data_IF_453307879509
#
_entry.id   IF_453307879509
#
_cell.length_a   1.000
_cell.length_b   1.000
_cell.length_c   1.000
_cell.angle_alpha   90.00
_cell.angle_beta   90.00
_cell.angle_gamma   90.00
#
_symmetry.space_group_name_H-M   'P 1'
#
loop_
_entity.id
_entity.type
_entity.pdbx_description
1 polymer ?
#
# COMPACT_ATOMS: atom_id res chain seq x y z
N UNK A 1 -6.00 -9.44 7.42
CA UNK A 1 -6.22 -9.68 5.92
C UNK A 1 -4.74 -9.28 4.91
N UNK A 2 -3.71 -8.66 5.63
CA UNK A 2 -2.63 -8.54 4.68
C UNK A 2 -2.00 -10.11 3.71
N UNK A 3 -1.65 -10.86 5.31
CA UNK A 3 -1.70 -12.35 5.21
C UNK A 3 -1.99 -13.36 3.81
N UNK A 4 -3.72 -13.18 4.08
CA UNK A 4 -5.12 -13.39 3.20
C UNK A 4 -4.59 -13.03 1.90
N UNK A 5 -4.30 -11.55 1.57
CA UNK A 5 -4.06 -10.91 0.29
C UNK A 5 -3.07 -11.38 -0.03
N UNK A 6 -1.83 -11.91 0.35
CA UNK A 6 -0.56 -12.59 -0.13
C UNK A 6 -0.75 -14.43 -0.13
N UNK A 7 -1.57 -14.80 0.57
CA UNK A 7 -1.83 -16.47 0.04
C UNK A 7 -3.19 -16.22 -1.31
N UNK A 8 -3.80 -15.39 -1.24
CA UNK A 8 -4.42 -15.66 -2.56
C UNK A 8 -3.81 -15.04 -3.83
N UNK A 9 -2.94 -14.19 -3.53
CA UNK A 9 -1.68 -14.01 -4.65
C UNK A 9 -1.26 -15.11 -5.33
N UNK A 10 -0.50 -15.71 -3.92
CA UNK A 10 0.43 -16.62 -4.32
C UNK A 10 -0.49 -18.01 -4.79
N UNK A 11 -1.92 -17.88 -4.53
CA UNK A 11 -2.79 -19.61 -5.55
C UNK A 11 -2.52 -18.51 -6.58
N UNK A 12 -2.95 -17.22 -7.23
CA UNK A 12 -3.04 -17.23 -8.69
C UNK A 12 -1.65 -16.94 -9.35
N UNK A 13 -1.05 -16.11 -8.78
CA UNK A 13 0.54 -16.84 -9.48
C UNK A 13 1.30 -17.55 -9.59
N UNK A 14 0.98 -18.94 -8.93
CA UNK A 14 1.48 -19.90 -8.80
C UNK A 14 2.13 -20.89 -10.29
N UNK A 15 1.22 -20.03 -11.41
CA UNK A 15 2.35 -21.03 -12.35
C UNK A 15 3.53 -19.92 -13.12
N UNK A 16 2.90 -18.64 -12.59
CA UNK A 16 3.93 -17.56 -13.18
C UNK A 16 5.08 -17.22 -11.99
N UNK A 17 5.03 -17.47 -10.87
CA UNK A 17 5.94 -17.71 -10.06
C UNK A 17 6.94 -19.05 -10.24
N UNK A 18 6.16 -19.73 -10.46
CA UNK A 18 7.28 -21.06 -10.91
C UNK A 18 8.03 -21.05 -12.49
N UNK A 19 8.20 -19.78 -13.11
CA UNK A 19 8.36 -19.89 -14.17
C UNK A 19 9.59 -18.28 -14.45
N UNK A 20 9.83 -17.93 -13.06
CA UNK A 20 10.54 -17.04 -12.65
C UNK A 20 11.36 -17.48 -11.67
N UNK A 21 12.88 -17.09 -11.99
CA UNK A 21 14.30 -18.09 -11.00
C UNK A 21 14.06 -17.45 -9.87
N UNK A 22 13.76 -16.36 -9.81
CA UNK A 22 13.56 -15.54 -7.81
C UNK A 22 12.41 -15.96 -7.26
N UNK A 23 11.15 -16.51 -7.39
CA UNK A 23 9.94 -17.16 -7.12
C UNK A 23 10.03 -18.44 -7.33
N UNK A 24 10.30 -18.88 -8.33
CA UNK A 24 10.20 -20.53 -8.28
C UNK A 24 10.38 -21.23 -7.21
N UNK A 25 11.12 -20.86 -5.97
CA UNK A 25 11.58 -21.56 -4.71
C UNK A 25 10.53 -21.17 -3.42
N UNK A 26 9.32 -20.26 -4.12
CA UNK A 26 8.44 -20.11 -3.27
C UNK A 26 7.39 -21.36 -2.95
N UNK A 27 6.50 -21.44 -1.90
CA UNK A 27 6.08 -22.73 -1.20
C UNK A 27 5.18 -23.63 -2.30
N UNK A 28 4.55 -22.71 -2.84
CA UNK A 28 2.85 -23.64 -3.88
C UNK A 28 3.78 -23.74 -5.27
N UNK A 29 4.72 -22.78 -5.61
CA UNK A 29 5.69 -23.20 -7.01
C UNK A 29 6.16 -24.56 -6.97
N UNK A 30 6.97 -24.64 -5.82
CA UNK A 30 8.23 -25.96 -5.29
C UNK A 30 7.12 -26.95 -4.88
N UNK A 31 5.81 -26.50 -4.28
CA UNK A 31 4.79 -27.87 -4.09
C UNK A 31 5.25 -28.31 -2.69
N UNK A 32 5.85 -27.30 -1.59
CA UNK A 32 5.96 -27.57 -0.37
C UNK A 32 4.44 -27.33 0.12
N UNK A 33 3.63 -26.77 -0.52
CA UNK A 33 2.54 -26.49 0.28
C UNK A 33 1.23 -26.52 -1.31
N UNK A 34 0.24 -27.75 -0.83
CA UNK A 34 -0.50 -27.39 -2.20
C UNK A 34 -1.60 -26.68 -2.18
N UNK A 35 -2.04 -26.62 -3.05
CA UNK A 35 -3.32 -25.28 -3.14
C UNK A 35 -4.23 -25.65 -2.39
N UNK A 36 -4.95 -26.84 -2.15
CA UNK A 36 -6.01 -26.88 -1.25
C UNK A 36 -5.45 -26.62 0.25
N UNK A 37 -4.21 -27.15 0.46
CA UNK A 37 -3.62 -26.10 2.18
C UNK A 37 -3.90 -24.84 1.87
N UNK A 38 -3.50 -24.32 1.18
CA UNK A 38 -3.53 -22.60 0.97
C UNK A 38 -4.83 -21.94 0.70
N UNK A 39 -5.87 -22.55 -0.02
CA UNK A 39 -7.28 -22.19 0.56
C UNK A 39 -7.44 -22.21 1.54
N UNK A 40 -7.65 -23.89 2.43
CA UNK A 40 -7.51 -23.88 3.50
C UNK A 40 -6.97 -22.89 4.77
N UNK A 41 -6.11 -22.48 4.09
CA UNK A 41 -5.49 -21.13 5.35
C UNK A 41 -6.13 -20.26 5.27
N UNK A 42 -5.97 -19.89 3.63
CA UNK A 42 -6.72 -18.44 3.23
C UNK A 42 -8.31 -18.50 3.93
N UNK A 43 -9.08 -19.38 3.96
CA UNK A 43 -10.41 -19.88 4.68
C UNK A 43 -10.20 -19.13 6.25
N UNK A 44 -9.18 -19.89 6.81
CA UNK A 44 -9.07 -19.43 8.25
C UNK A 44 -8.77 -18.11 8.38
N UNK A 45 -7.52 -17.04 7.43
CA UNK A 45 -6.86 -16.32 7.72
C UNK A 45 -8.46 -14.96 7.71
N UNK A 46 -9.89 -15.20 6.13
CA UNK A 46 -10.85 -14.83 6.42
C UNK A 46 -11.49 -14.90 7.62
N UNK A 47 -11.87 -15.97 7.62
CA UNK A 47 -12.42 -15.80 9.55
C UNK A 47 -12.04 -15.27 10.80
N UNK A 48 -10.74 -15.12 10.65
CA UNK A 48 -10.34 -14.55 11.72
C UNK A 48 -10.31 -13.27 11.53
N UNK A 49 -10.42 -12.40 10.21
CA UNK A 49 -10.64 -11.29 9.64
C UNK A 49 -11.80 -10.75 9.86
N UNK A 50 -12.98 -11.46 9.83
CA UNK A 50 -14.16 -11.26 9.85
C UNK A 50 -14.46 -11.59 10.89
N UNK A 51 -14.28 -12.51 12.19
CA UNK A 51 -14.49 -12.18 13.51
C UNK A 51 -14.08 -11.00 13.94
N UNK A 52 -12.86 -10.42 14.13
CA UNK A 52 -12.60 -8.95 14.07
C UNK A 52 -13.39 -8.26 13.38
N UNK A 53 -13.58 -8.13 12.27
CA UNK A 53 -14.32 -7.09 11.62
C UNK A 53 -16.19 -6.93 12.66
N UNK A 54 -16.62 -8.02 12.63
CA UNK A 54 -17.55 -8.13 13.79
C UNK A 54 -17.60 -7.54 14.76
N UNK A 55 -16.61 -7.85 15.12
CA UNK A 55 -15.99 -7.41 16.79
C UNK A 55 -15.70 -6.11 17.17
N UNK A 56 -15.51 -5.26 15.86
CA UNK A 56 -15.22 -3.74 15.81
C UNK A 56 -16.94 -3.00 16.05
N UNK A 57 -16.62 -1.53 16.80
CA UNK A 57 -18.07 -0.83 17.47
C UNK A 57 -17.90 -0.69 15.61
N UNK A 58 -19.46 0.19 15.64
CA UNK A 58 -20.06 0.21 14.54
C UNK A 58 -19.80 -0.38 13.48
N UNK A 59 -20.07 -1.73 13.38
CA UNK A 59 -19.84 -3.22 12.58
C UNK A 59 -20.46 -3.13 11.70
N UNK A 60 -21.89 -2.64 11.41
CA UNK A 60 -23.02 -2.51 10.25
C UNK A 60 -22.23 -1.26 9.27
N UNK A 61 -21.72 -0.04 9.32
CA UNK A 61 -21.17 0.95 8.66
C UNK A 61 -19.64 0.75 8.51
N UNK A 62 -19.08 -0.03 9.16
CA UNK A 62 -17.72 -0.70 8.70
C UNK A 62 -17.52 -1.62 7.51
N UNK A 63 -18.69 -2.58 8.20
CA UNK A 63 -18.71 -3.38 6.66
C UNK A 63 -19.73 -2.91 5.76
N UNK A 64 -20.41 -2.11 5.70
CA UNK A 64 -20.70 -1.23 4.34
C UNK A 64 -19.59 -0.70 3.74
N UNK A 65 -18.99 -0.07 4.69
CA UNK A 65 -17.54 0.71 3.86
C UNK A 65 -16.38 -0.06 3.31
N UNK A 66 -16.03 -1.26 4.32
CA UNK A 66 -15.13 -2.57 3.46
C UNK A 66 -16.03 -3.12 2.07
N UNK A 67 -17.15 -3.29 2.32
CA UNK A 67 -17.65 -3.99 0.94
C UNK A 67 -17.57 -3.27 -0.34
N UNK A 68 -17.18 -1.95 0.35
CA UNK A 68 -17.18 -0.87 -1.18
C UNK A 68 -15.86 -1.40 -2.00
N UNK A 69 -14.89 -1.79 -1.06
CA UNK A 69 -13.18 -1.95 -1.58
C UNK A 69 -13.21 -3.12 -1.72
N UNK A 70 -13.95 -4.29 -1.38
CA UNK A 70 -13.95 -5.40 -2.34
C UNK A 70 -13.75 -5.53 -3.76
N UNK A 71 -14.65 -4.74 -4.64
CA UNK A 71 -13.99 -5.04 -6.23
C UNK A 71 -12.26 -4.41 -6.49
N UNK A 72 -11.26 -3.90 -5.78
CA UNK A 72 -10.34 -3.80 -5.50
C UNK A 72 -9.18 -4.49 -5.38
N UNK A 73 -9.94 -5.74 -4.39
CA UNK A 73 -9.52 -6.88 -3.82
C UNK A 73 -9.37 -7.80 -4.84
N UNK A 74 -10.33 -7.87 -5.80
CA UNK A 74 -10.10 -9.03 -6.94
C UNK A 74 -9.79 -8.45 -8.35
N UNK A 75 -9.36 -7.18 -8.38
CA UNK A 75 -8.89 -6.53 -9.85
C UNK A 75 -7.50 -6.52 -9.48
N UNK A 76 -6.64 -6.43 -8.40
CA UNK A 76 -5.24 -6.21 -8.09
C UNK A 76 -4.63 -7.36 -8.60
N UNK A 77 -5.08 -8.57 -8.26
CA UNK A 77 -3.82 -9.62 -8.34
C UNK A 77 -4.25 -10.08 -10.26
N UNK A 78 -5.01 -9.75 -10.79
CA UNK A 78 -4.83 -10.03 -12.12
C UNK A 78 -4.84 -8.69 -12.60
N UNK A 79 -4.31 -7.38 -12.39
CA UNK A 79 -3.57 -5.81 -12.33
C UNK A 79 -2.85 -6.06 -13.60
N UNK A 80 -1.29 -6.90 -13.37
CA UNK A 80 -0.61 -6.96 -14.35
C UNK A 80 -0.69 -7.20 -15.30
N UNK A 81 -1.69 -7.75 -15.87
CA UNK A 81 -2.15 -9.28 -16.93
C UNK A 81 -2.92 -7.78 -17.99
N UNK A 82 -3.61 -7.04 -17.89
CA UNK A 82 -4.17 -5.96 -18.55
C UNK A 82 -3.97 -4.55 -18.70
N UNK A 83 -3.21 -3.88 -17.41
CA UNK A 83 -2.82 -2.26 -17.30
C UNK A 83 -1.12 -2.21 -17.25
N UNK A 84 -1.24 -1.69 -17.76
CA UNK A 84 0.55 -0.85 -17.36
C UNK A 84 1.18 -0.09 -16.52
N UNK A 85 -0.39 -0.03 -15.12
CA UNK A 85 0.02 0.82 -14.11
C UNK A 85 -0.27 0.11 -12.99
N UNK A 86 -0.47 -1.44 -12.42
CA UNK A 86 -0.68 -2.10 -11.48
C UNK A 86 -0.50 -1.43 -10.13
N UNK A 87 0.51 -0.77 -9.82
CA UNK A 87 0.88 0.15 -9.09
C UNK A 87 -0.36 1.02 -8.37
N UNK A 88 -0.94 1.77 -9.63
CA UNK A 88 -2.56 2.54 -9.17
C UNK A 88 -3.39 1.28 -8.13
N UNK A 89 -3.79 -0.01 -8.93
CA UNK A 89 -4.53 -0.75 -8.15
C UNK A 89 -3.93 -1.16 -6.98
N UNK A 90 -2.74 -1.30 -6.88
CA UNK A 90 -1.95 -1.67 -5.59
C UNK A 90 -2.48 -0.84 -4.57
N UNK A 91 -2.12 0.67 -4.94
CA UNK A 91 -1.99 1.56 -3.41
C UNK A 91 -3.75 1.77 -3.31
N UNK A 92 -4.92 1.69 -4.23
CA UNK A 92 -5.91 1.94 -3.89
C UNK A 92 -6.50 0.66 -3.19
N UNK A 93 -5.78 -0.42 -3.30
CA UNK A 93 -6.32 -1.77 -2.73
C UNK A 93 -5.88 -1.92 -1.09
N UNK A 94 -4.47 -1.83 -0.78
CA UNK A 94 -3.94 -1.74 0.04
C UNK A 94 -4.33 -0.93 1.21
N UNK A 95 -4.32 0.27 0.74
CA UNK A 95 -4.51 1.53 1.59
C UNK A 95 -6.55 1.68 2.41
N UNK A 96 -6.71 0.73 1.63
CA UNK A 96 -8.05 0.20 2.33
C UNK A 96 -8.84 0.85 3.43
N UNK A 97 -7.99 0.37 4.20
CA UNK A 97 -8.66 0.45 5.83
C UNK A 97 -7.98 1.49 6.49
N UNK A 98 -7.22 2.37 5.52
CA UNK A 98 -7.68 4.29 6.07
C UNK A 98 -9.07 4.90 5.90
N UNK A 99 -10.06 4.03 5.08
CA UNK A 99 -11.34 4.44 4.70
C UNK A 99 -11.91 3.72 6.06
N UNK A 100 -12.06 2.94 6.49
CA UNK A 100 -12.79 1.93 7.15
C UNK A 100 -12.20 2.56 8.82
N UNK A 101 -11.30 3.47 9.05
CA UNK A 101 -10.91 4.11 10.49
C UNK A 101 -11.89 4.85 10.72
N UNK A 102 -12.30 6.05 10.27
CA UNK A 102 -12.97 6.91 11.07
C UNK A 102 -14.20 6.00 11.01
N UNK A 103 -15.28 5.33 9.97
CA UNK A 103 -16.33 4.34 10.41
C UNK A 103 -16.08 3.63 11.61
N UNK A 104 -15.32 3.09 11.80
CA UNK A 104 -15.15 2.24 13.05
C UNK A 104 -14.40 2.99 14.80
N UNK A 105 -14.42 4.13 14.55
CA UNK A 105 -14.08 4.98 15.50
C UNK A 105 -15.08 5.98 15.62
N UNK A 106 -16.18 6.41 15.10
CA UNK A 106 -17.24 7.44 14.94
C UNK A 106 -18.62 6.97 14.47
N UNK A 107 -18.84 5.75 13.98
CA UNK A 107 -20.03 5.34 12.90
C UNK A 107 -20.17 6.19 12.12
N UNK A 108 -19.61 7.08 11.28
CA UNK A 108 -19.95 7.96 10.92
C UNK A 108 -18.77 7.71 9.79
N UNK A 109 -18.97 8.03 8.16
CA UNK A 109 -17.60 8.56 6.96
C UNK A 109 -17.28 9.72 7.48
N UNK A 110 -16.09 9.86 7.45
CA UNK A 110 -15.30 11.42 6.83
C UNK A 110 -15.06 11.66 6.47
N UNK A 111 -15.44 12.05 5.20
CA UNK A 111 -14.40 12.59 3.94
C UNK A 111 -13.57 13.00 4.35
N UNK A 112 -13.40 14.31 4.61
CA UNK A 112 -12.62 15.56 4.60
C UNK A 112 -11.35 14.74 5.28
N UNK A 113 -11.01 13.62 5.97
CA UNK A 113 -9.90 12.89 7.10
C UNK A 113 -9.73 11.54 5.82
N UNK A 114 -10.92 10.78 5.91
CA UNK A 114 -10.57 10.10 5.13
C UNK A 114 -9.89 9.78 3.53
N UNK A 115 -10.61 10.65 2.80
CA UNK A 115 -10.10 10.75 1.18
C UNK A 115 -8.90 11.14 1.02
N UNK A 116 -8.06 12.17 1.83
CA UNK A 116 -6.59 12.40 1.53
C UNK A 116 -5.80 11.57 2.01
N UNK A 117 -5.85 10.93 3.57
CA UNK A 117 -5.09 9.83 3.83
C UNK A 117 -5.14 8.79 2.85
N UNK A 118 -6.03 8.10 2.57
CA UNK A 118 -6.60 7.07 1.71
C UNK A 118 -5.66 7.50 -0.15
N UNK A 119 -6.02 8.34 -0.46
CA UNK A 119 -5.36 9.30 -1.57
C UNK A 119 -3.62 9.43 -1.62
N UNK A 120 -3.02 9.97 -0.12
CA UNK A 120 -2.23 10.40 0.16
C UNK A 120 -1.02 9.16 0.00
N UNK A 121 -1.38 8.11 1.19
CA UNK A 121 -0.87 6.37 1.50
C UNK A 121 -1.03 5.67 -0.10
N UNK A 122 -2.16 5.97 -1.01
CA UNK A 122 -2.13 5.43 -2.22
C UNK A 122 -1.20 5.97 -3.40
N UNK A 123 -0.74 7.21 -3.54
CA UNK A 123 0.27 8.04 -3.69
C UNK A 123 1.84 7.30 -3.41
N UNK A 124 1.94 7.42 -2.35
CA UNK A 124 3.07 6.75 -1.20
C UNK A 124 3.36 5.16 -1.60
N UNK A 125 2.63 4.24 -1.87
CA UNK A 125 2.21 3.26 -2.34
C UNK A 125 2.86 3.26 -3.71
N UNK A 126 1.90 3.82 -4.98
CA UNK A 126 2.81 4.08 -6.25
C UNK A 126 4.25 4.37 -6.08
N UNK A 127 4.99 5.14 -5.41
CA UNK A 127 6.28 5.81 -4.77
C UNK A 127 7.14 3.90 -4.91
N UNK A 128 6.79 3.58 -3.70
CA UNK A 128 7.25 2.74 -3.31
C UNK A 128 7.66 1.58 -4.12
N UNK A 129 6.51 0.84 -5.08
CA UNK A 129 6.29 0.16 -5.85
C UNK A 129 6.27 0.36 -7.23
N UNK A 130 6.79 0.90 -7.57
CA UNK A 130 7.24 1.57 -8.70
C UNK A 130 9.23 1.28 -8.44
N UNK A 131 9.70 1.72 -7.62
CA UNK A 131 10.52 1.62 -7.36
C UNK A 131 10.89 -0.22 -7.18
N UNK A 132 10.19 -0.66 -6.73
CA UNK A 132 10.06 -2.24 -6.58
C UNK A 132 10.13 -2.67 -7.84
N UNK A 133 8.97 -2.69 -8.37
CA UNK A 133 9.09 -2.76 -9.87
C UNK A 133 10.08 -2.53 -10.82
N UNK A 134 11.27 -1.88 -10.51
CA UNK A 134 12.33 -1.88 -11.38
C UNK A 134 13.36 -3.13 -11.71
N UNK A 135 13.09 -3.24 -9.86
CA UNK A 135 13.96 -5.17 -10.05
C UNK A 135 13.72 -6.02 -10.91
N UNK A 136 11.96 -5.61 -10.83
CA UNK A 136 11.45 -6.88 -12.08
C UNK A 136 11.27 -6.51 -13.05
N UNK A 137 11.58 -5.34 -13.83
CA UNK A 137 10.97 -4.70 -15.04
C UNK A 137 11.63 -5.78 -16.20
N UNK A 138 12.57 -6.74 -16.23
CA UNK A 138 13.37 -7.49 -17.37
C UNK A 138 11.97 -8.75 -17.31
N UNK A 139 11.66 -9.12 -16.24
CA UNK A 139 11.15 -10.32 -16.14
C UNK A 139 9.60 -9.82 -16.87
N UNK A 140 9.59 -8.46 -15.95
CA UNK A 140 7.59 -8.04 -16.50
C UNK A 140 7.88 -8.39 -18.23
N UNK A 141 8.82 -7.49 -18.58
CA UNK A 141 9.17 -7.43 -19.85
C UNK A 141 8.98 -8.94 -20.95
N UNK A 142 9.56 -9.76 -20.17
CA UNK A 142 9.65 -10.68 -20.94
C UNK A 142 8.51 -11.67 -21.59
N UNK A 143 7.85 -11.50 -19.90
CA UNK A 143 6.29 -12.44 -19.58
C UNK A 143 4.85 -11.30 -19.73
N UNK A 144 5.45 -10.45 -20.98
CA UNK A 144 4.35 -9.39 -21.37
C UNK A 144 3.57 -9.15 -20.20
N UNK A 145 4.08 -8.78 -19.47
CA UNK A 145 2.75 -7.88 -17.96
C UNK A 145 3.08 -6.59 -17.74
N UNK A 146 2.44 -5.89 -17.44
CA UNK A 146 2.60 -4.56 -17.15
C UNK A 146 3.27 -3.82 -16.08
N UNK A 147 3.83 -2.84 -16.12
CA UNK A 147 4.37 -2.14 -14.72
C UNK A 147 4.86 -0.89 -15.07
N UNK A 148 4.40 -0.14 -13.65
CA UNK A 148 5.00 1.40 -14.08
C UNK A 148 6.80 1.88 -14.15
N UNK A 149 7.23 0.58 -13.95
CA UNK A 149 8.98 0.56 -14.46
C UNK A 149 9.12 0.94 -15.75
N UNK A 150 8.22 -0.50 -16.05
CA UNK A 150 8.17 -0.19 -17.56
C UNK A 150 7.37 1.15 -18.49
N UNK A 151 6.08 1.17 -17.89
CA UNK A 151 5.70 2.18 -18.65
C UNK A 151 6.22 4.10 -18.52
N UNK A 152 6.88 3.99 -16.88
CA UNK A 152 7.45 5.31 -17.57
C UNK A 152 8.84 5.37 -18.12
N UNK A 153 9.17 4.10 -18.03
CA UNK A 153 10.64 4.28 -18.10
C UNK A 153 11.33 4.69 -17.21
N UNK A 154 13.32 4.88 -17.66
CA UNK A 154 13.90 4.87 -16.67
C UNK A 154 14.22 6.81 -16.75
N UNK A 155 14.28 7.35 -17.33
CA UNK A 155 14.25 9.14 -17.15
C UNK A 155 12.62 9.40 -17.29
N UNK A 156 11.65 8.86 -17.32
CA UNK A 156 10.44 9.55 -16.48
C UNK A 156 9.82 9.02 -15.32
N UNK A 157 10.69 8.30 -15.24
CA UNK A 157 10.33 7.47 -13.69
C UNK A 157 10.51 8.74 -12.34
N UNK A 158 11.60 9.02 -12.41
CA UNK A 158 11.42 10.39 -11.03
C UNK A 158 10.92 10.99 -10.94
N UNK A 159 10.47 11.78 -11.95
CA UNK A 159 9.69 13.38 -11.80
C UNK A 159 7.89 12.54 -11.31
N UNK A 160 7.89 11.81 -11.84
CA UNK A 160 6.53 11.16 -11.83
C UNK A 160 6.31 10.52 -10.01
N UNK A 161 7.61 10.14 -9.86
CA UNK A 161 7.65 9.32 -8.32
C UNK A 161 7.90 10.69 -7.21
N UNK A 162 8.60 11.45 -7.63
CA UNK A 162 8.41 13.20 -7.12
C UNK A 162 6.97 13.89 -7.16
N UNK A 163 6.02 13.68 -7.86
CA UNK A 163 4.95 14.19 -7.97
C UNK A 163 4.33 13.37 -7.41
N UNK A 164 4.48 12.14 -6.82
CA UNK A 164 3.64 11.04 -5.89
C UNK A 164 4.00 11.80 -4.67
N UNK A 165 5.27 11.48 -4.41
CA UNK A 165 5.57 12.04 -2.97
C UNK A 165 5.03 13.24 -2.54
N UNK A 166 5.32 14.28 -3.82
CA UNK A 166 4.35 15.29 -3.02
C UNK A 166 2.70 15.43 -3.24
N UNK A 167 2.17 14.39 -3.78
CA UNK A 167 0.57 14.32 -3.09
C UNK A 167 0.42 13.08 -1.84
N UNK A 168 1.50 12.82 -2.05
CA UNK A 168 1.77 12.25 -0.30
C UNK A 168 1.28 12.91 0.70
N UNK A 169 2.43 13.44 0.68
CA UNK A 169 2.59 15.03 1.78
C UNK A 169 1.45 16.23 1.86
N UNK A 170 0.62 16.37 0.83
CA UNK A 170 -0.72 17.14 0.59
C UNK A 170 -1.48 16.42 0.58
N UNK A 171 -1.44 15.31 0.42
CA UNK A 171 -3.10 14.17 1.20
C UNK A 171 -2.52 14.09 2.91
N UNK A 172 -1.16 14.08 3.47
CA UNK A 172 -0.90 13.70 4.61
C UNK A 172 -1.48 15.65 5.52
N UNK A 173 -0.96 16.42 5.17
CA UNK A 173 -1.42 18.11 5.32
C UNK A 173 -3.03 18.11 5.79
N UNK A 174 -3.66 17.60 4.60
CA UNK A 174 -5.03 17.53 4.21
C UNK A 174 -6.28 16.77 5.39
N UNK A 175 -5.41 15.97 5.16
CA UNK A 175 -5.75 14.70 6.33
C UNK A 175 -5.97 15.29 7.61
N UNK A 176 -4.89 16.52 7.99
CA UNK A 176 -4.37 16.63 9.20
C UNK A 176 -5.77 17.83 9.52
N UNK A 177 -5.52 18.92 8.28
CA UNK A 177 -6.62 19.66 8.90
C UNK A 177 -8.29 18.95 9.12
N UNK A 178 -8.37 18.19 7.91
CA UNK A 178 -9.77 16.84 8.07
C UNK A 178 -9.94 16.10 9.29
N UNK A 179 -8.94 16.05 10.05
CA UNK A 179 -9.06 15.66 11.56
C UNK A 179 -9.62 16.21 12.38
N UNK A 180 -9.43 17.62 12.14
CA UNK A 180 -9.65 18.60 13.06
C UNK A 180 -8.89 18.90 13.99
N UNK A 181 -7.18 18.68 13.33
CA UNK A 181 -6.33 18.81 14.16
C UNK A 181 -5.96 20.17 14.23
N UNK A 182 -5.12 20.49 15.82
CA UNK A 182 -4.71 22.27 15.27
C UNK A 182 -3.99 22.57 16.44
N UNK A 183 -3.21 23.64 16.95
CA UNK A 183 -1.63 23.77 17.77
C UNK A 183 -0.83 23.09 17.48
N UNK A 184 -0.46 22.30 18.94
CA UNK A 184 0.57 21.37 18.62
C UNK A 184 0.21 20.22 18.45
N UNK A 185 -1.09 19.97 18.30
CA UNK A 185 -1.28 18.17 17.24
C UNK A 185 -1.37 18.97 15.63
N UNK A 186 -1.57 19.37 15.24
CA UNK A 186 -1.04 19.76 13.93
C UNK A 186 0.52 20.19 13.66
N UNK A 187 1.08 21.03 14.17
CA UNK A 187 2.11 21.01 14.19
C UNK A 187 3.34 19.35 14.08
N UNK A 188 2.41 18.85 15.20
CA UNK A 188 3.24 17.28 15.85
C UNK A 188 2.96 16.46 14.50
N UNK A 189 1.98 16.58 13.75
CA UNK A 189 1.27 15.95 12.67
C UNK A 189 2.51 16.18 11.13
N UNK A 190 2.08 17.35 11.04
CA UNK A 190 3.02 18.06 9.95
C UNK A 190 4.24 18.04 9.82
N UNK A 191 5.32 18.42 11.42
CA UNK A 191 6.20 17.93 11.38
C UNK A 191 7.06 16.54 11.07
N UNK A 192 5.99 15.58 11.28
CA UNK A 192 6.32 13.83 11.21
C UNK A 192 6.46 13.59 9.69
N UNK A 193 5.07 13.89 9.36
CA UNK A 193 4.46 13.43 8.12
C UNK A 193 5.43 14.41 7.24
N UNK A 194 5.92 15.31 7.40
CA UNK A 194 6.79 16.24 6.34
C UNK A 194 8.13 15.51 6.69
N UNK A 195 8.59 14.70 7.76
CA UNK A 195 9.75 14.09 7.91
C UNK A 195 9.98 12.88 6.29
N UNK A 196 9.00 12.44 6.93
CA UNK A 196 8.05 10.85 6.25
C UNK A 196 7.84 11.30 4.67
N UNK A 197 7.58 12.49 4.00
CA UNK A 197 7.81 12.97 2.69
C UNK A 197 8.73 12.85 2.63
N UNK A 198 9.78 14.28 3.05
CA UNK A 198 11.25 14.21 2.86
C UNK A 198 11.87 13.03 2.89
N UNK A 199 12.02 12.13 3.46
CA UNK A 199 12.54 10.65 3.30
C UNK A 199 12.21 10.08 2.50
N UNK A 200 11.34 10.15 1.26
CA UNK A 200 10.49 9.61 0.45
C UNK A 200 10.77 10.45 -0.60
N UNK A 201 11.25 11.54 -0.77
CA UNK A 201 11.58 12.19 -1.88
C UNK A 201 13.01 12.12 -1.83
N UNK A 202 13.80 12.15 -0.78
CA UNK A 202 15.36 11.82 -0.61
C UNK A 202 15.16 10.30 -1.68
N UNK A 203 14.82 8.89 -1.17
CA UNK A 203 15.09 7.97 -1.94
C UNK A 203 14.84 8.26 -3.65
N UNK A 204 13.57 8.33 -3.68
CA UNK A 204 13.37 8.83 -4.93
C UNK A 204 14.27 9.46 -5.95
N UNK A 205 15.07 10.44 -5.16
CA UNK A 205 16.03 11.22 -5.57
C UNK A 205 17.16 10.67 -6.14
N UNK A 206 17.83 9.88 -5.16
CA UNK A 206 18.90 8.94 -4.88
C UNK A 206 19.12 7.67 -5.31
N UNK A 207 17.82 7.29 -5.93
CA UNK A 207 17.55 5.92 -6.52
C UNK A 207 18.10 6.24 -8.36
N UNK A 208 18.79 4.99 -8.38
CA UNK A 208 19.57 4.82 -10.16
C UNK A 208 18.50 3.67 -10.37
N UNK A 209 17.97 3.53 -11.59
CA UNK A 209 17.18 3.13 -11.90
C UNK A 209 17.75 1.47 -12.52
N UNK A 210 18.79 2.06 -12.71
CA UNK A 210 19.26 0.69 -13.43
C UNK A 210 20.23 -0.36 -12.83
N UNK A 211 20.32 0.24 -11.46
CA UNK A 211 20.75 -0.53 -10.35
C UNK A 211 20.06 -1.12 -9.43
N UNK A 212 19.59 -2.48 -9.98
CA UNK A 212 18.62 -3.58 -9.01
C UNK A 212 19.28 -3.62 -7.62
N UNK A 213 20.43 -3.57 -7.59
CA UNK A 213 20.89 -3.69 -5.77
C UNK A 213 20.97 -2.58 -4.96
N UNK A 214 20.98 -1.40 -5.69
CA UNK A 214 20.63 0.07 -4.99
C UNK A 214 19.03 0.11 -4.95
N UNK A 215 18.35 -0.25 -5.92
CA UNK A 215 16.98 -0.20 -5.37
C UNK A 215 16.16 -0.98 -4.64
N UNK A 216 16.81 -2.13 -4.14
CA UNK A 216 17.03 -3.42 -3.51
C UNK A 216 16.72 -2.79 -1.79
N UNK A 217 18.14 -2.09 -1.87
CA UNK A 217 18.47 -1.35 -0.48
C UNK A 217 17.35 0.05 -0.25
N UNK A 218 16.90 0.57 -1.29
CA UNK A 218 16.52 1.85 -1.02
C UNK A 218 14.80 1.52 -1.21
N UNK A 219 14.09 0.23 -1.84
CA UNK A 219 13.15 -0.40 -1.26
C UNK A 219 12.65 -0.54 0.53
N UNK A 220 13.80 -0.91 0.95
CA UNK A 220 13.62 -1.24 2.04
C UNK A 220 13.84 -0.02 3.30
N UNK A 221 14.27 0.82 2.75
CA UNK A 221 13.92 2.25 3.49
C UNK A 221 12.71 2.69 4.08
N UNK A 222 11.81 2.23 2.70
CA UNK A 222 10.80 2.71 3.36
C UNK A 222 10.13 2.08 4.79
N UNK A 223 10.19 0.55 4.84
CA UNK A 223 9.75 0.34 6.19
C UNK A 223 10.04 1.01 7.34
N UNK A 224 10.28 2.24 6.90
CA UNK A 224 10.53 3.07 8.65
C UNK A 224 9.67 4.41 8.20
N UNK A 225 9.27 4.90 7.38
CA UNK A 225 8.35 5.94 7.12
C UNK A 225 7.44 5.44 7.72
N UNK A 226 6.20 4.30 7.55
CA UNK A 226 5.27 4.24 8.25
C UNK A 226 5.43 4.27 8.99
N UNK A 227 6.24 3.69 10.03
CA UNK A 227 6.60 4.03 11.49
C UNK A 227 6.51 5.60 11.86
N UNK A 228 7.18 6.41 11.07
CA UNK A 228 6.94 7.78 11.84
C UNK A 228 5.62 8.24 11.59
N UNK A 229 4.67 7.92 10.43
CA UNK A 229 3.25 8.76 10.58
C UNK A 229 2.53 7.68 11.40
N UNK A 230 2.71 6.81 12.16
CA UNK A 230 1.74 6.16 13.13
C UNK A 230 2.54 6.59 14.23
N UNK A 231 3.73 6.83 14.23
CA UNK A 231 4.28 7.58 15.94
C UNK A 231 3.61 9.17 15.95
N UNK A 232 3.71 9.47 14.40
CA UNK A 232 2.93 11.22 14.63
C UNK A 232 1.89 11.23 14.83
N UNK A 233 0.78 10.50 14.45
CA UNK A 233 -0.62 10.85 15.11
C UNK A 233 -0.68 10.14 15.91
N UNK A 234 -0.22 9.57 17.01
CA UNK A 234 -0.31 9.22 18.62
C UNK A 234 -0.16 9.95 18.97
N UNK A 235 0.76 10.56 18.90
CA UNK A 235 1.65 12.26 19.64
C UNK A 235 0.56 13.50 19.33
N UNK A 236 -0.03 13.65 18.24
CA UNK A 236 -0.66 14.60 17.28
C UNK A 236 -1.96 14.50 18.42
N UNK A 237 -2.49 13.08 18.77
CA UNK A 237 -3.75 12.87 19.74
C UNK A 237 -3.46 12.80 20.56
N UNK A 238 -2.28 12.69 21.28
CA UNK A 238 -2.00 13.13 22.95
C UNK A 238 -1.78 13.96 23.21
N UNK A 239 -1.80 15.27 22.30
CA UNK A 239 -1.54 16.83 23.04
C UNK A 239 -2.76 17.52 22.17
N UNK A 240 -3.52 17.07 21.48
CA UNK A 240 -4.87 17.94 20.91
C UNK A 240 -5.99 17.39 21.99
N UNK A 241 -6.07 16.67 22.66
CA UNK A 241 -6.69 16.06 24.08
C UNK A 241 -6.80 17.11 24.90
N UNK A 242 -5.98 18.03 25.18
CA UNK A 242 -5.60 19.12 26.15
C UNK A 242 -6.15 20.48 25.68
#
# INVERSE_FOLDING_TARGET
MRGAGCTLNDILDRDIDGSVARTSTRPLPNGDVTTTQAVGWLGLQMSVGLGVLVSLPHTFETVKMGLATVPLFLLYPTAKRWTDKPQYVLGLMINSGTLLGPTIATGTFQPSLAVPLYLGFASWTVVYDTIYAHQDKGDDKKLGLGSTALAYGDDGTRWRLMLGTALFGIGMITAGFGAGLEGNGMFIWTAGTGVATGMTGMIVRESEWGNKEKLGRDFRKFGGIGGIVTASSAAALAVGMV
#
